data_IF_101276281777
#
_entry.id   IF_101276281777
#
_cell.length_a   1.000
_cell.length_b   1.000
_cell.length_c   1.000
_cell.angle_alpha   90.00
_cell.angle_beta   90.00
_cell.angle_gamma   90.00
#
_symmetry.space_group_name_H-M   'P 1'
#
loop_
_entity.id
_entity.type
_entity.pdbx_description
1 polymer ?
#
# COMPACT_ATOMS: atom_id res chain seq x y z
N UNK A 1 -1.38 -1.93 10.47
CA UNK A 1 -2.47 -1.53 9.52
C UNK A 1 -3.20 -2.95 9.14
N UNK A 2 -4.75 -2.89 8.30
CA UNK A 2 -5.63 -3.22 7.95
C UNK A 2 -5.77 -3.31 6.26
N UNK A 3 -6.20 -3.84 5.69
CA UNK A 3 -6.26 -3.58 4.56
C UNK A 3 -7.82 -3.98 3.79
N UNK A 4 -8.12 -3.17 3.08
CA UNK A 4 -9.45 -3.22 2.38
C UNK A 4 -9.27 -4.08 0.88
N UNK A 5 -9.57 -5.26 0.20
CA UNK A 5 -9.54 -5.69 -0.88
C UNK A 5 -9.96 -4.48 -1.53
N UNK A 6 -9.39 -4.15 -3.33
CA UNK A 6 -10.43 -2.98 -4.06
C UNK A 6 -10.40 -3.90 -5.28
N UNK A 7 -9.87 -4.89 -5.28
CA UNK A 7 -10.15 -5.99 -6.75
C UNK A 7 -8.87 -6.70 -7.18
N UNK A 8 -9.13 -7.05 -8.48
CA UNK A 8 -8.15 -7.58 -9.16
C UNK A 8 -8.24 -6.94 -10.73
N UNK A 9 -8.03 -5.57 -10.95
CA UNK A 9 -7.94 -5.49 -12.51
C UNK A 9 -7.90 -5.79 -13.68
N UNK A 10 -8.60 -6.31 -14.31
CA UNK A 10 -8.32 -6.73 -15.45
C UNK A 10 -9.08 -8.47 -15.29
N UNK A 11 -9.43 -8.38 -14.42
CA UNK A 11 -9.92 -10.15 -13.78
C UNK A 11 -10.65 -10.41 -14.43
N UNK A 12 -11.96 -9.36 -14.29
CA UNK A 12 -13.57 -9.68 -15.32
C UNK A 12 -13.64 -9.23 -16.40
N UNK A 13 -11.95 -8.90 -17.24
CA UNK A 13 -12.52 -8.67 -18.55
C UNK A 13 -11.88 -10.35 -19.63
N UNK A 14 -11.18 -11.12 -18.75
CA UNK A 14 -10.77 -12.15 -19.08
C UNK A 14 -11.45 -13.16 -19.10
N UNK A 15 -12.70 -13.45 -18.11
CA UNK A 15 -14.20 -14.09 -17.81
C UNK A 15 -14.89 -14.04 -19.02
N UNK A 16 -15.12 -12.82 -19.53
CA UNK A 16 -15.93 -12.27 -20.64
C UNK A 16 -15.47 -12.95 -22.35
N UNK A 17 -13.76 -13.55 -22.45
CA UNK A 17 -13.56 -13.41 -23.74
C UNK A 17 -14.17 -15.08 -23.86
N UNK A 18 -15.00 -15.24 -24.89
CA UNK A 18 -15.96 -16.41 -25.48
C UNK A 18 -14.60 -17.27 -26.09
N UNK A 19 -14.31 -17.92 -26.65
CA UNK A 19 -14.20 -19.78 -27.47
C UNK A 19 -13.61 -18.58 -28.68
N UNK A 20 -12.03 -19.51 -28.72
CA UNK A 20 -11.37 -20.70 -29.64
C UNK A 20 -10.41 -21.45 -29.22
N UNK A 21 -10.46 -22.68 -29.56
CA UNK A 21 -9.17 -23.50 -28.91
C UNK A 21 -8.93 -23.56 -27.46
N UNK A 22 -9.60 -24.72 -26.86
CA UNK A 22 -9.65 -25.27 -25.62
C UNK A 22 -8.78 -25.28 -24.68
N UNK A 23 -7.21 -25.54 -25.05
CA UNK A 23 -6.12 -26.01 -24.13
C UNK A 23 -5.11 -25.63 -24.18
N UNK A 24 -4.82 -24.55 -25.49
CA UNK A 24 -3.46 -24.01 -25.17
C UNK A 24 -3.98 -22.69 -24.48
N UNK A 25 -5.13 -21.83 -24.86
CA UNK A 25 -5.63 -20.68 -24.24
C UNK A 25 -5.68 -20.50 -23.14
N UNK A 26 -6.19 -22.27 -22.45
CA UNK A 26 -6.53 -21.75 -21.03
C UNK A 26 -5.14 -22.21 -20.02
N UNK A 27 -4.10 -22.33 -20.47
CA UNK A 27 -2.93 -22.20 -20.01
C UNK A 27 -2.24 -20.90 -20.06
N UNK A 28 -1.98 -19.94 -20.80
CA UNK A 28 -2.42 -18.68 -21.40
C UNK A 28 -2.81 -18.15 -20.29
N UNK A 29 -3.89 -17.98 -20.11
CA UNK A 29 -4.95 -17.37 -19.51
C UNK A 29 -4.60 -17.70 -17.91
N UNK A 30 -4.16 -18.64 -17.32
CA UNK A 30 -4.08 -19.00 -15.96
C UNK A 30 -2.91 -18.11 -15.68
N UNK A 31 -1.98 -18.44 -16.24
CA UNK A 31 -0.93 -17.39 -16.29
C UNK A 31 -0.72 -16.06 -16.50
N UNK A 32 -1.26 -15.28 -16.98
CA UNK A 32 -1.99 -14.10 -17.10
C UNK A 32 -2.60 -13.57 -15.83
N UNK A 33 -3.15 -14.27 -15.56
CA UNK A 33 -4.37 -14.27 -13.87
C UNK A 33 -3.31 -14.58 -12.93
N UNK A 34 -2.68 -15.36 -12.80
CA UNK A 34 -1.04 -14.84 -12.01
C UNK A 34 -0.16 -14.35 -12.02
N UNK A 35 -0.31 -13.20 -12.98
CA UNK A 35 0.45 -12.29 -13.64
C UNK A 35 0.08 -10.96 -12.56
N UNK A 36 -0.97 -10.66 -12.85
CA UNK A 36 -1.77 -9.73 -12.09
C UNK A 36 -1.55 -9.35 -10.96
N UNK A 37 -1.88 -8.27 -10.34
CA UNK A 37 -1.67 -7.99 -8.54
C UNK A 37 -3.57 -7.61 -8.68
N UNK A 38 -3.75 -8.45 -7.17
CA UNK A 38 -5.12 -7.79 -6.08
C UNK A 38 -4.13 -7.01 -5.43
N UNK A 39 -5.25 -5.80 -5.30
CA UNK A 39 -5.23 -4.67 -5.37
C UNK A 39 -5.51 -4.24 -3.75
N UNK A 40 -4.96 -4.08 -3.21
CA UNK A 40 -5.84 -3.70 -1.41
C UNK A 40 -5.92 -1.89 -0.43
N UNK A 41 -6.49 -1.39 -0.17
CA UNK A 41 -5.89 -0.12 0.53
C UNK A 41 -5.76 0.05 1.79
N UNK A 42 -4.60 0.48 2.30
CA UNK A 42 -4.58 0.59 3.80
C UNK A 42 -5.42 1.53 4.47
N UNK A 43 -5.66 0.92 6.01
CA UNK A 43 -6.27 1.11 6.96
C UNK A 43 -5.98 1.50 8.35
N UNK A 44 -5.89 2.39 8.87
CA UNK A 44 -5.73 1.98 10.70
C UNK A 44 -6.57 1.30 11.07
N UNK A 45 -7.77 1.71 11.28
CA UNK A 45 -9.01 0.77 11.79
C UNK A 45 -9.26 -0.34 11.01
N UNK A 46 -9.98 -1.20 12.00
CA UNK A 46 -10.48 -2.71 11.28
C UNK A 46 -11.67 -2.15 10.40
N UNK A 47 -11.76 -2.95 9.02
CA UNK A 47 -12.63 -2.35 8.34
C UNK A 47 -13.93 -3.24 8.90
N UNK A 48 -15.04 -2.81 9.26
CA UNK A 48 -15.71 -2.85 9.74
C UNK A 48 -17.32 -3.60 9.49
N UNK A 49 -16.48 -4.78 8.80
CA UNK A 49 -17.27 -5.54 7.79
C UNK A 49 -18.11 -6.49 8.87
N UNK A 50 -17.97 -6.37 10.18
CA UNK A 50 -18.93 -7.87 10.95
C UNK A 50 -20.01 -6.46 11.93
N UNK A 51 -19.85 -5.24 11.74
CA UNK A 51 -20.75 -4.45 12.36
C UNK A 51 -22.31 -5.15 11.96
N UNK A 52 -22.94 -5.75 11.82
CA UNK A 52 -24.59 -5.73 11.68
C UNK A 52 -25.05 -4.47 11.95
N UNK A 53 -25.33 -3.75 10.78
CA UNK A 53 -26.77 -2.96 11.09
C UNK A 53 -27.16 -3.13 12.52
N UNK A 54 -26.67 -1.85 12.86
CA UNK A 54 -27.39 -2.31 14.92
C UNK A 54 -28.47 -2.23 14.50
N UNK A 55 -29.09 -3.74 14.43
CA UNK A 55 -30.86 -3.61 15.18
C UNK A 55 -31.65 -2.59 15.41
N UNK A 56 -31.86 -2.06 14.72
CA UNK A 56 -32.44 -0.50 14.79
C UNK A 56 -33.38 -1.10 16.72
N UNK A 57 -33.20 -0.39 17.72
CA UNK A 57 -33.82 -0.37 18.85
C UNK A 57 -35.25 -0.28 18.48
N UNK A 58 -36.38 -0.91 18.67
CA UNK A 58 -37.53 -1.24 18.77
C UNK A 58 -38.80 -0.07 18.13
N UNK A 59 -38.01 1.07 17.90
CA UNK A 59 -38.59 2.56 17.54
C UNK A 59 -38.01 2.40 16.21
N UNK A 60 -37.74 2.57 15.39
CA UNK A 60 -37.50 2.96 14.22
C UNK A 60 -38.08 2.86 12.96
N UNK A 61 -39.01 3.72 13.47
CA UNK A 61 -39.98 4.15 12.33
C UNK A 61 -39.75 4.42 10.41
N UNK A 62 -39.82 4.04 9.63
CA UNK A 62 -39.52 4.18 8.25
C UNK A 62 -40.53 5.74 8.03
N UNK A 63 -39.51 6.64 7.85
CA UNK A 63 -39.62 8.05 7.40
C UNK A 63 -39.54 8.71 8.81
N UNK A 64 -38.93 8.54 10.27
CA UNK A 64 -38.84 9.50 11.14
C UNK A 64 -37.01 10.29 10.83
N UNK A 65 -36.86 11.07 11.72
CA UNK A 65 -35.65 11.72 11.64
C UNK A 65 -34.22 10.79 11.87
N UNK A 66 -34.23 9.71 12.59
CA UNK A 66 -33.33 8.53 13.07
C UNK A 66 -32.89 7.72 12.05
N UNK A 67 -34.15 7.18 11.07
CA UNK A 67 -33.87 6.61 10.04
C UNK A 67 -32.63 6.80 9.59
N UNK A 68 -32.59 7.75 8.73
CA UNK A 68 -31.14 8.41 7.50
C UNK A 68 -29.94 7.87 7.74
N UNK A 69 -29.56 7.51 9.04
CA UNK A 69 -27.92 7.10 9.98
C UNK A 69 -28.24 6.18 9.63
N UNK A 70 -28.68 4.85 9.55
CA UNK A 70 -28.47 3.72 9.92
C UNK A 70 -28.43 2.94 8.83
N UNK A 71 -28.29 3.71 7.39
CA UNK A 71 -27.75 2.88 6.33
C UNK A 71 -26.83 3.19 5.29
N UNK A 72 -26.03 4.22 6.21
CA UNK A 72 -24.78 4.70 5.86
C UNK A 72 -23.43 3.16 6.08
N UNK A 73 -23.26 3.02 4.80
CA UNK A 73 -21.79 2.12 4.36
C UNK A 73 -20.91 3.24 5.19
N UNK A 74 -19.98 2.38 6.17
CA UNK A 74 -18.92 3.02 6.87
C UNK A 74 -18.02 3.41 5.65
N UNK A 75 -17.89 5.03 5.04
CA UNK A 75 -17.27 5.37 4.14
C UNK A 75 -15.91 5.65 4.92
N UNK A 76 -15.10 4.79 4.50
CA UNK A 76 -13.86 5.37 5.41
C UNK A 76 -13.05 6.67 4.94
N UNK A 77 -13.75 7.59 5.99
CA UNK A 77 -13.04 8.88 6.44
C UNK A 77 -11.47 8.96 5.83
N UNK A 78 -11.21 10.03 4.88
CA UNK A 78 -10.32 10.76 5.24
C UNK A 78 -8.60 10.63 6.09
N UNK A 79 -9.43 10.54 7.11
CA UNK A 79 -8.47 10.25 8.85
C UNK A 79 -8.09 9.04 8.62
N UNK A 80 -8.14 8.00 8.08
CA UNK A 80 -8.17 6.39 8.28
C UNK A 80 -7.11 5.92 7.16
N UNK A 81 -6.24 6.90 6.34
CA UNK A 81 -5.61 6.71 5.72
C UNK A 81 -3.96 6.76 6.72
N UNK A 82 -2.96 5.43 6.32
CA UNK A 82 -2.20 4.96 6.60
C UNK A 82 -0.94 6.11 6.19
N UNK A 83 -0.37 6.74 7.28
CA UNK A 83 1.12 7.75 7.53
C UNK A 83 2.44 7.17 8.09
N UNK A 84 3.07 7.43 7.94
CA UNK A 84 4.63 7.55 8.42
C UNK A 84 5.57 8.30 8.12
N UNK A 85 6.71 8.59 8.95
CA UNK A 85 7.39 9.41 8.70
C UNK A 85 8.60 8.80 8.83
N UNK A 86 9.48 8.77 7.08
CA UNK A 86 10.51 8.74 6.90
C UNK A 86 11.14 9.50 7.01
N UNK A 87 12.75 9.01 7.83
CA UNK A 87 13.95 10.05 8.14
C UNK A 87 15.05 9.44 7.32
N UNK A 88 15.52 9.72 6.27
CA UNK A 88 16.63 9.39 5.72
C UNK A 88 18.30 10.60 6.64
N UNK A 89 19.08 9.88 7.25
CA UNK A 89 20.37 10.72 7.76
C UNK A 89 20.87 10.96 6.92
N UNK A 90 21.81 11.60 7.63
CA UNK A 90 22.98 13.07 6.52
C UNK A 90 23.79 12.24 5.77
N UNK A 91 24.32 10.90 6.27
CA UNK A 91 25.72 9.53 5.65
C UNK A 91 24.87 8.71 4.91
N UNK A 92 23.59 8.94 5.11
CA UNK A 92 22.78 7.43 4.33
C UNK A 92 22.21 7.95 3.15
N UNK A 93 21.88 7.12 2.16
CA UNK A 93 21.71 7.41 1.11
C UNK A 93 20.20 7.07 0.62
N UNK A 94 20.10 5.92 2.02
CA UNK A 94 18.13 5.38 1.82
C UNK A 94 17.86 5.51 3.44
N UNK A 95 16.60 4.84 3.50
CA UNK A 95 15.94 4.38 5.12
C UNK A 95 15.62 3.24 4.41
N UNK A 96 15.53 1.99 5.51
CA UNK A 96 15.18 0.75 5.02
C UNK A 96 13.75 0.76 6.37
N UNK A 97 12.77 0.09 5.40
CA UNK A 97 11.37 0.08 5.84
C UNK A 97 11.35 -1.86 5.94
N UNK A 98 10.80 -2.05 7.06
CA UNK A 98 11.10 -3.73 7.47
C UNK A 98 9.56 -3.73 7.33
N UNK A 99 9.07 -5.13 6.20
CA UNK A 99 7.68 -5.21 5.98
C UNK A 99 7.27 -6.44 5.96
N UNK A 100 6.11 -7.00 6.83
CA UNK A 100 5.69 -8.49 7.08
C UNK A 100 4.69 -8.05 6.97
N UNK A 101 3.66 -9.15 5.80
CA UNK A 101 2.11 -9.02 5.32
C UNK A 101 1.37 -10.14 6.13
N UNK A 102 0.38 -10.25 6.73
CA UNK A 102 0.32 -11.31 7.25
C UNK A 102 -1.66 -12.05 6.25
N UNK A 103 -1.82 -12.72 6.31
CA UNK A 103 -3.14 -13.54 5.42
C UNK A 103 -4.02 -13.57 6.88
N UNK A 104 -5.14 -13.13 7.54
CA UNK A 104 -5.45 -13.11 8.54
C UNK A 104 -7.26 -14.25 8.44
N UNK A 105 -7.45 -15.33 8.83
CA UNK A 105 -8.76 -15.86 8.07
C UNK A 105 -9.85 -15.33 9.59
N UNK A 106 -10.69 -14.95 9.98
CA UNK A 106 -11.68 -14.86 10.66
C UNK A 106 -12.89 -15.64 10.90
N UNK A 107 -13.11 -15.96 12.25
CA UNK A 107 -14.52 -16.49 12.78
C UNK A 107 -15.32 -16.33 12.23
N UNK A 108 -16.67 -16.56 10.93
CA UNK A 108 -17.52 -16.33 10.93
C UNK A 108 -18.69 -15.96 11.49
N UNK A 109 -18.90 -16.55 12.98
CA UNK A 109 -19.52 -15.93 14.13
C UNK A 109 -19.65 -14.51 14.84
N UNK A 110 -18.05 -15.20 15.58
CA UNK A 110 -17.54 -13.50 16.40
C UNK A 110 -16.65 -12.98 15.61
N UNK A 111 -16.43 -13.02 14.37
CA UNK A 111 -15.26 -12.10 13.29
C UNK A 111 -13.72 -11.86 14.21
N UNK A 112 -13.92 -13.09 15.58
CA UNK A 112 -12.32 -13.19 15.65
C UNK A 112 -11.33 -13.67 14.72
N UNK A 113 -9.94 -13.22 15.42
CA UNK A 113 -9.29 -14.01 14.40
C UNK A 113 -8.94 -15.55 14.85
N UNK A 114 -9.17 -16.14 13.54
CA UNK A 114 -9.19 -17.55 14.01
C UNK A 114 -8.11 -18.67 13.28
N UNK A 115 -7.12 -17.70 12.30
CA UNK A 115 -5.58 -18.29 12.08
C UNK A 115 -5.00 -16.88 11.12
N UNK A 116 -3.73 -16.87 11.04
CA UNK A 116 -3.14 -16.21 10.73
C UNK A 116 -1.56 -16.88 10.03
N UNK A 117 -1.25 -16.31 8.44
CA UNK A 117 -0.18 -16.90 7.62
C UNK A 117 0.34 -15.87 7.07
N UNK A 118 1.94 -15.95 7.81
CA UNK A 118 2.74 -15.17 6.75
C UNK A 118 2.41 -15.22 5.08
N UNK A 119 2.94 -13.95 4.88
CA UNK A 119 2.49 -14.44 3.35
C UNK A 119 3.87 -13.44 2.77
N UNK A 120 4.53 -12.60 3.08
CA UNK A 120 5.41 -12.57 2.77
C UNK A 120 6.31 -11.44 4.20
N UNK A 121 7.80 -11.44 4.06
CA UNK A 121 8.35 -10.74 5.03
C UNK A 121 9.70 -10.54 4.36
N UNK A 122 10.49 -8.71 4.48
CA UNK A 122 11.01 -8.26 3.74
C UNK A 122 11.27 -6.86 4.08
N UNK A 123 12.23 -5.97 3.23
CA UNK A 123 12.54 -4.81 3.32
C UNK A 123 12.18 -3.92 2.03
N UNK A 124 12.27 -2.80 2.08
CA UNK A 124 12.11 -1.64 1.24
C UNK A 124 12.89 -1.15 1.30
N UNK A 125 13.77 -0.81 0.37
CA UNK A 125 14.75 0.31 0.24
C UNK A 125 14.07 1.82 0.73
N UNK A 126 14.04 2.94 0.66
CA UNK A 126 13.47 4.22 0.74
C UNK A 126 14.63 5.15 0.42
N UNK A 127 14.27 5.38 -1.08
CA UNK A 127 15.94 6.16 -1.43
C UNK A 127 15.73 7.82 -0.99
N UNK A 128 16.69 8.60 -0.40
CA UNK A 128 16.68 10.01 -0.33
C UNK A 128 16.04 10.65 -1.42
N UNK A 129 16.58 10.38 -2.81
CA UNK A 129 16.64 10.92 -4.32
C UNK A 129 15.41 10.72 -4.67
N UNK A 130 14.65 9.25 -4.68
CA UNK A 130 12.99 8.84 -4.51
C UNK A 130 12.21 9.86 -3.68
N UNK A 131 12.53 10.20 -2.42
CA UNK A 131 11.42 10.97 -1.65
C UNK A 131 11.36 12.26 -2.26
N UNK A 132 12.59 12.72 -2.97
CA UNK A 132 12.34 14.41 -3.39
C UNK A 132 11.81 14.03 -4.59
N UNK A 133 11.74 13.11 -5.67
CA UNK A 133 11.27 12.96 -6.71
C UNK A 133 9.84 13.13 -7.20
N UNK A 134 9.57 12.00 -5.55
CA UNK A 134 7.69 11.91 -5.43
C UNK A 134 7.24 12.76 -4.66
N UNK A 135 7.88 13.64 -4.25
CA UNK A 135 7.45 14.58 -3.42
C UNK A 135 6.70 15.92 -3.92
N UNK A 136 5.29 15.83 -3.71
CA UNK A 136 3.83 16.83 -4.26
C UNK A 136 4.18 17.64 -4.68
N UNK A 137 4.67 18.39 -3.37
CA UNK A 137 5.32 19.67 -3.04
C UNK A 137 6.58 20.14 -3.72
N UNK A 138 6.76 20.38 -5.65
CA UNK A 138 7.28 21.06 -6.12
C UNK A 138 7.58 22.50 -5.66
N UNK A 139 6.48 22.89 -5.43
CA UNK A 139 6.26 24.42 -4.76
C UNK A 139 6.26 24.50 -3.17
N UNK A 140 7.37 25.52 -3.47
CA UNK A 140 7.49 25.93 -1.71
C UNK A 140 6.45 26.88 -1.78
N UNK A 141 6.31 27.40 -0.16
CA UNK A 141 4.56 27.82 0.33
C UNK A 141 5.16 29.31 0.46
N UNK A 142 6.22 30.09 -0.37
CA UNK A 142 6.98 30.84 -0.51
C UNK A 142 6.98 31.96 -2.09
N UNK A 143 6.45 30.71 -2.91
CA UNK A 143 6.53 31.37 -4.51
C UNK A 143 8.01 31.60 -4.65
N UNK A 144 9.08 30.91 -4.11
CA UNK A 144 10.11 30.90 -4.94
C UNK A 144 10.56 29.97 -5.82
N UNK A 145 11.36 30.20 -6.99
CA UNK A 145 11.64 28.97 -7.87
C UNK A 145 12.93 28.68 -7.49
N UNK A 146 13.13 26.84 -6.71
CA UNK A 146 14.42 26.67 -6.28
C UNK A 146 15.42 26.02 -7.86
N UNK A 147 15.99 26.82 -8.32
CA UNK A 147 16.88 25.42 -9.20
C UNK A 147 17.82 24.94 -8.53
N UNK A 148 17.60 23.26 -8.55
CA UNK A 148 18.59 22.74 -8.14
C UNK A 148 19.56 22.78 -9.35
N UNK A 149 21.05 23.06 -8.80
CA UNK A 149 21.86 23.15 -9.42
C UNK A 149 22.16 21.87 -9.88
N UNK A 150 22.18 21.17 -10.66
CA UNK A 150 22.63 19.67 -11.09
C UNK A 150 24.18 20.36 -11.87
N UNK A 151 24.68 19.70 -11.24
CA UNK A 151 25.88 19.80 -12.46
C UNK A 151 25.96 18.41 -12.64
N UNK A 152 25.23 18.65 -14.40
CA UNK A 152 25.32 17.83 -15.81
C UNK A 152 25.67 18.85 -16.73
N UNK A 153 26.90 18.09 -16.70
CA UNK A 153 27.32 18.07 -17.92
C UNK A 153 26.89 17.29 -19.21
N UNK A 154 26.64 18.08 -20.25
CA UNK A 154 25.53 17.77 -21.66
C UNK A 154 24.86 17.27 -21.93
N UNK A 155 23.89 18.26 -22.46
CA UNK A 155 22.82 17.80 -23.81
C UNK A 155 21.60 17.31 -23.62
N UNK A 156 20.81 18.26 -23.93
CA UNK A 156 19.88 18.33 -25.37
C UNK A 156 18.19 17.82 -24.62
N UNK A 157 17.58 19.06 -24.22
CA UNK A 157 16.25 19.15 -24.43
C UNK A 157 15.17 18.72 -25.52
N UNK A 158 14.34 17.77 -25.10
CA UNK A 158 13.19 17.80 -25.79
C UNK A 158 11.94 18.39 -24.47
N UNK A 159 11.69 19.46 -24.87
CA UNK A 159 10.26 20.16 -24.13
C UNK A 159 9.09 19.62 -24.21
N UNK A 160 8.39 18.31 -24.00
CA UNK A 160 7.02 18.39 -24.04
C UNK A 160 5.93 18.50 -22.85
N UNK A 161 5.14 19.66 -23.56
CA UNK A 161 3.84 20.63 -22.75
C UNK A 161 2.84 19.50 -22.50
N UNK A 162 2.77 19.37 -21.08
CA UNK A 162 1.86 18.63 -20.26
C UNK A 162 0.69 19.66 -20.42
N UNK A 163 -0.22 19.07 -21.36
CA UNK A 163 -1.60 19.64 -21.67
C UNK A 163 -2.58 18.97 -20.31
N UNK A 164 -3.63 19.16 -19.60
CA UNK A 164 -4.31 18.80 -18.59
C UNK A 164 -5.10 17.89 -19.35
N UNK A 165 -5.11 16.68 -19.53
CA UNK A 165 -5.91 15.84 -20.46
C UNK A 165 -6.29 14.68 -19.14
N UNK A 166 -8.04 14.77 -18.76
CA UNK A 166 -9.09 13.94 -18.90
C UNK A 166 -8.77 12.54 -18.04
N UNK A 167 -9.33 11.92 -16.90
CA UNK A 167 -8.79 11.34 -16.61
C UNK A 167 -9.83 9.85 -17.28
N UNK A 168 -8.54 8.91 -18.23
CA UNK A 168 -9.25 7.58 -18.27
C UNK A 168 -8.52 6.82 -17.76
N UNK A 169 -9.27 5.95 -17.45
CA UNK A 169 -9.02 5.08 -16.57
C UNK A 169 -8.03 3.92 -17.00
N UNK A 170 -6.56 4.32 -17.74
CA UNK A 170 -5.92 3.34 -18.30
C UNK A 170 -5.18 2.80 -17.61
N UNK A 171 -5.27 1.58 -17.40
CA UNK A 171 -4.75 0.16 -17.11
C UNK A 171 -3.19 0.83 -16.47
N UNK A 172 -2.80 1.19 -15.86
CA UNK A 172 -1.33 1.38 -15.90
C UNK A 172 -0.63 -0.16 -15.60
N UNK A 173 0.92 -0.36 -15.80
CA UNK A 173 0.99 -1.77 -15.67
C UNK A 173 1.69 -0.90 -14.35
N UNK A 174 1.67 -1.76 -13.02
CA UNK A 174 1.96 -1.54 -11.46
C UNK A 174 3.64 -1.18 -11.69
N UNK A 175 4.35 -2.22 -12.78
CA UNK A 175 5.61 -2.01 -12.79
C UNK A 175 6.26 -1.13 -13.44
N UNK A 176 6.04 0.02 -13.77
CA UNK A 176 6.18 1.07 -14.65
C UNK A 176 5.68 2.27 -13.42
N UNK A 177 4.86 2.18 -12.39
CA UNK A 177 4.53 3.11 -11.34
C UNK A 177 6.01 3.13 -10.53
N UNK A 178 6.57 4.48 -10.87
CA UNK A 178 7.58 5.15 -9.92
C UNK A 178 7.33 5.52 -8.75
N UNK A 179 6.29 5.28 -8.13
CA UNK A 179 5.71 5.55 -7.07
C UNK A 179 5.26 3.99 -6.46
N UNK A 180 5.38 3.51 -6.65
CA UNK A 180 6.04 1.95 -6.29
C UNK A 180 6.80 1.39 -5.95
N UNK A 181 7.35 1.03 -4.36
CA UNK A 181 8.56 0.25 -3.93
C UNK A 181 8.04 -1.28 -3.69
N UNK A 182 9.22 -1.84 -4.55
CA UNK A 182 8.11 -3.49 -4.05
C UNK A 182 9.37 -3.73 -3.27
N UNK A 183 9.24 -4.83 -2.18
CA UNK A 183 9.54 -5.68 -1.28
C UNK A 183 10.80 -6.12 -2.09
N UNK A 184 12.08 -6.02 -1.03
CA UNK A 184 12.94 -6.43 -1.82
C UNK A 184 13.31 -8.14 -1.56
N UNK A 185 12.47 -8.83 -2.98
CA UNK A 185 12.04 -10.46 -3.07
C UNK A 185 12.32 -10.34 -4.43
N UNK A 186 12.61 -11.32 -4.85
CA UNK A 186 13.38 -11.71 -6.21
C UNK A 186 12.20 -11.60 -7.19
N UNK A 187 10.73 -11.97 -6.81
CA UNK A 187 9.37 -12.03 -7.96
C UNK A 187 8.86 -11.05 -7.84
N UNK A 188 9.08 -9.37 -7.07
CA UNK A 188 8.12 -8.54 -7.39
C UNK A 188 6.78 -8.75 -6.71
N UNK A 189 6.67 -10.12 -5.53
CA UNK A 189 5.39 -10.40 -5.84
C UNK A 189 4.37 -9.29 -4.18
N UNK A 190 4.91 -8.48 -4.05
CA UNK A 190 4.41 -7.50 -3.25
C UNK A 190 5.09 -6.36 -3.02
N UNK A 191 4.23 -5.02 -3.82
CA UNK A 191 4.64 -3.49 -4.16
C UNK A 191 3.89 -2.48 -3.09
N UNK A 192 4.10 -1.59 -2.73
CA UNK A 192 3.38 -0.86 -1.70
C UNK A 192 3.42 0.63 -2.75
N UNK A 193 2.46 1.28 -3.50
CA UNK A 193 2.29 2.32 -3.62
C UNK A 193 2.52 3.20 -2.53
N UNK A 194 3.24 4.44 -2.38
CA UNK A 194 3.66 5.46 -1.34
C UNK A 194 2.71 6.77 -2.36
N UNK A 195 2.34 7.91 -1.64
CA UNK A 195 2.23 9.05 -1.77
C UNK A 195 3.17 10.03 -0.73
N UNK A 196 4.20 10.88 -1.42
CA UNK A 196 5.02 11.64 -0.58
C UNK A 196 4.47 13.16 -0.37
N UNK A 197 4.73 13.62 0.61
CA UNK A 197 4.41 14.62 1.59
C UNK A 197 5.86 15.13 2.31
N UNK A 198 6.19 16.68 1.46
CA UNK A 198 6.99 17.12 2.48
C UNK A 198 7.07 16.91 3.95
N UNK A 199 7.49 16.88 4.88
CA UNK A 199 7.07 17.41 6.12
C UNK A 199 7.67 18.64 6.66
N UNK A 200 6.79 19.75 6.49
CA UNK A 200 7.07 20.99 6.73
C UNK A 200 7.89 21.16 8.18
N UNK A 201 9.04 20.89 8.37
CA UNK A 201 10.25 21.29 9.48
C UNK A 201 9.51 22.54 9.96
N UNK A 202 8.79 23.14 10.96
CA UNK A 202 8.41 24.28 11.88
C UNK A 202 9.57 24.57 12.23
N UNK A 203 10.08 26.17 12.01
CA UNK A 203 11.57 26.98 11.79
C UNK A 203 11.50 26.99 13.48
N UNK A 204 10.07 26.16 14.33
CA UNK A 204 10.53 26.66 16.04
C UNK A 204 11.20 26.32 16.50
N UNK A 205 12.43 27.26 16.50
CA UNK A 205 13.54 27.63 17.97
C UNK A 205 14.78 26.62 18.09
N UNK A 206 14.71 25.45 17.47
CA UNK A 206 16.02 24.27 17.40
C UNK A 206 16.44 24.18 17.02
N UNK A 207 17.17 24.87 15.22
CA UNK A 207 18.31 24.77 14.98
C UNK A 207 18.42 25.83 14.16
N UNK A 208 20.28 25.84 14.65
CA UNK A 208 21.11 26.93 14.58
C UNK A 208 21.08 27.29 12.64
N UNK A 209 21.14 28.17 12.76
CA UNK A 209 20.64 29.22 10.60
C UNK A 209 21.56 28.82 9.99
N UNK A 210 22.90 28.12 10.53
CA UNK A 210 23.95 28.33 9.74
C UNK A 210 24.61 26.59 9.56
N UNK A 211 23.96 26.40 8.22
CA UNK A 211 24.37 25.12 7.81
C UNK A 211 25.69 25.53 6.68
N UNK A 212 26.88 25.31 6.82
CA UNK A 212 27.64 25.43 5.59
C UNK A 212 27.51 24.61 4.54
N UNK A 213 27.45 25.11 3.14
CA UNK A 213 26.72 24.64 1.54
C UNK A 213 26.85 23.03 1.88
N UNK A 214 28.05 22.57 2.26
CA UNK A 214 28.51 21.30 2.09
C UNK A 214 28.02 20.10 3.00
N UNK A 215 27.41 20.80 4.12
CA UNK A 215 27.69 20.01 5.09
C UNK A 215 25.95 18.81 4.74
N UNK A 216 25.87 17.35 4.67
CA UNK A 216 24.93 17.05 4.62
C UNK A 216 23.92 16.60 5.24
N UNK A 217 22.68 17.11 5.20
CA UNK A 217 21.53 16.98 6.45
C UNK A 217 20.75 15.68 6.10
N UNK A 218 19.81 15.71 7.66
CA UNK A 218 18.98 14.50 7.38
C UNK A 218 17.75 15.29 6.74
N UNK A 219 17.16 14.25 6.32
CA UNK A 219 15.60 14.50 5.54
C UNK A 219 14.49 13.37 5.98
N UNK A 220 13.27 14.54 5.66
CA UNK A 220 12.18 13.68 6.72
C UNK A 220 11.50 14.23 6.03
N UNK A 221 10.38 13.29 5.44
CA UNK A 221 9.26 13.31 4.68
C UNK A 221 7.86 12.72 5.35
N UNK A 222 6.61 13.14 5.41
CA UNK A 222 5.49 11.87 5.60
C UNK A 222 5.31 11.43 4.46
N UNK A 223 5.73 9.72 4.42
CA UNK A 223 4.62 8.94 3.58
C UNK A 223 3.38 8.65 3.51
N UNK A 224 2.63 8.56 2.80
CA UNK A 224 1.39 8.06 2.64
C UNK A 224 1.34 6.97 2.29
N UNK A 225 0.63 5.63 2.83
CA UNK A 225 0.95 4.38 2.19
C UNK A 225 -1.14 3.98 1.48
N UNK A 226 -1.19 4.28 -0.36
CA UNK A 226 -2.08 4.53 -0.42
C UNK A 226 -2.75 3.33 -0.98
N UNK A 227 -1.50 2.20 -1.65
CA UNK A 227 -2.35 1.06 -1.79
C UNK A 227 -1.14 -0.07 -1.68
N UNK A 228 -1.36 -1.56 -1.48
CA UNK A 228 -1.15 -2.85 -1.32
C UNK A 228 -1.10 -3.59 -3.03
N UNK A 229 0.11 -3.88 -3.28
CA UNK A 229 -0.19 -4.65 -4.81
C UNK A 229 0.40 -6.23 -3.84
N UNK A 230 -0.72 -7.71 -3.94
CA UNK A 230 -0.15 -8.17 -4.59
C UNK A 230 -0.18 -9.32 -5.43
N UNK A 231 1.09 -10.25 -5.99
CA UNK A 231 0.61 -10.51 -7.32
C UNK A 231 -0.38 -11.93 -6.77
N UNK A 232 -1.62 -12.04 -7.62
CA UNK A 232 -2.58 -13.05 -7.54
C UNK A 232 -2.38 -14.42 -7.47
N UNK A 233 -1.26 -14.53 -8.26
CA UNK A 233 -0.47 -15.91 -7.53
C UNK A 233 0.22 -16.48 -6.40
N UNK A 234 0.69 -15.58 -5.61
CA UNK A 234 1.81 -15.86 -4.82
C UNK A 234 0.64 -15.60 -3.77
N UNK A 235 -1.04 -14.43 -3.69
CA UNK A 235 -1.65 -14.79 -2.69
C UNK A 235 -2.24 -16.14 -2.73
N UNK A 236 -2.89 -16.67 -3.50
CA UNK A 236 -3.91 -17.95 -4.14
C UNK A 236 -2.55 -19.00 -3.32
N UNK A 237 -1.51 -19.10 -3.90
CA UNK A 237 -0.50 -20.34 -3.26
C UNK A 237 -0.13 -20.18 -2.09
N UNK A 238 -0.39 -18.83 -0.96
CA UNK A 238 -0.41 -18.69 0.58
C UNK A 238 -1.48 -19.05 1.03
N UNK A 239 -2.81 -18.68 0.53
CA UNK A 239 -4.25 -18.95 1.15
C UNK A 239 -4.07 -20.52 0.89
N UNK A 240 -3.97 -21.39 -0.20
CA UNK A 240 -3.75 -22.94 -0.07
C UNK A 240 -3.19 -23.08 0.53
N UNK A 241 -1.56 -23.01 0.63
CA UNK A 241 -0.95 -23.22 1.86
C UNK A 241 -1.35 -23.18 3.28
N UNK A 242 -2.09 -22.14 3.47
CA UNK A 242 -3.05 -21.63 4.87
C UNK A 242 -4.13 -22.92 5.02
N UNK A 243 -4.52 -23.57 4.11
CA UNK A 243 -6.06 -24.32 3.62
C UNK A 243 -5.64 -25.67 4.10
N UNK A 244 -4.45 -26.24 4.06
CA UNK A 244 -3.74 -27.32 3.63
C UNK A 244 -3.39 -27.27 5.21
N UNK A 245 -2.39 -26.53 5.99
CA UNK A 245 -1.72 -26.57 7.48
C UNK A 245 -3.18 -26.15 8.37
N UNK A 246 -4.19 -25.50 7.91
CA UNK A 246 -5.56 -25.93 9.21
C UNK A 246 -6.17 -27.35 8.66
N UNK A 247 -6.09 -27.80 7.65
CA UNK A 247 -6.41 -29.27 7.64
C UNK A 247 -5.66 -30.46 8.65
N UNK A 248 -4.73 -30.11 8.29
CA UNK A 248 -3.48 -30.53 9.11
C UNK A 248 -3.58 -30.54 10.63
N UNK A 249 -3.77 -29.26 10.89
CA UNK A 249 -3.67 -28.93 12.06
C UNK A 249 -4.74 -29.36 13.24
N UNK A 250 -5.36 -30.37 13.49
CA UNK A 250 -6.65 -31.05 13.96
C UNK A 250 -6.15 -31.10 15.38
N UNK A 251 -5.01 -30.42 15.62
CA UNK A 251 -5.79 -30.29 17.67
C UNK A 251 -4.74 -30.87 18.21
N UNK A 252 -3.20 -30.70 18.22
CA UNK A 252 -2.39 -30.35 19.39
C UNK A 252 -1.90 -28.93 19.60
N UNK A 253 -1.93 -28.61 20.83
CA UNK A 253 -1.21 -27.32 21.28
C UNK A 253 0.36 -27.67 21.82
N UNK A 254 0.97 -27.04 20.98
CA UNK A 254 2.56 -26.89 21.49
C UNK A 254 2.65 -25.50 22.02
N UNK A 255 3.28 -25.76 23.96
CA UNK A 255 4.22 -24.28 24.29
C UNK A 255 5.53 -24.36 23.59
N UNK A 256 5.67 -22.90 23.79
CA UNK A 256 7.19 -22.75 23.21
C UNK A 256 7.66 -21.46 24.12
N UNK A 257 9.05 -22.28 25.40
CA UNK A 257 9.54 -21.22 25.87
C UNK A 257 11.21 -20.68 25.25
N UNK A 258 11.31 -19.49 25.15
CA UNK A 258 12.72 -19.21 24.69
C UNK A 258 13.57 -18.45 26.03
N UNK A 259 14.16 -18.68 26.50
CA UNK A 259 15.30 -17.78 27.54
C UNK A 259 16.98 -17.44 26.70
N UNK A 260 16.86 -16.39 27.08
CA UNK A 260 18.14 -15.64 26.80
C UNK A 260 18.86 -15.37 27.76
N UNK A 261 20.14 -15.92 28.73
CA UNK A 261 20.88 -15.83 29.31
C UNK A 261 21.56 -14.13 28.75
N UNK A 262 21.87 -13.32 29.50
CA UNK A 262 22.47 -11.83 29.13
C UNK A 262 23.89 -12.34 29.10
#
# INVERSE_FOLDING_TARGET
MFCLSTGTPGLCDMSQSKEADEKEQHVGRIKKMGEMYSHFRPQRKEPDSFARPRRHPAVDIPGSRTWAVSNQVPQAQDNDRVTETVTVDAHDLFSQLSTSVYLGRREPRRGLLDSIQNVSEGTIRVWRNWLSEQCETKTFSDGTPVTVHHDSSSSQDRKEQLMPGEVSDTKEDPMRDRSILWINTRDNNIGIKFKVKEKKWRRTTAMPILFESDVEVAVSYQVEFEEILVRTAHLLFTLEEAQQQMANDGGRAIVFGSYVAI
#
